data_IF_108990383030
#
_entry.id   IF_108990383030
#
_cell.length_a   1.000
_cell.length_b   1.000
_cell.length_c   1.000
_cell.angle_alpha   90.00
_cell.angle_beta   90.00
_cell.angle_gamma   90.00
#
_symmetry.space_group_name_H-M   'P 1'
#
loop_
_entity.id
_entity.type
_entity.pdbx_description
1 polymer ?
#
# COMPACT_ATOMS: atom_id res chain seq x y z
N UNK A 1 16.45 -12.89 6.10
CA UNK A 1 16.47 -13.81 5.05
C UNK A 1 16.87 -15.32 5.79
N UNK A 2 16.35 -16.15 5.65
CA UNK A 2 17.03 -17.32 6.19
C UNK A 2 17.92 -18.24 5.42
N UNK A 3 19.04 -18.56 5.46
CA UNK A 3 20.43 -19.22 5.14
C UNK A 3 20.13 -21.03 4.90
N UNK A 4 19.14 -20.91 5.72
CA UNK A 4 18.99 -22.52 6.25
C UNK A 4 17.30 -23.10 5.68
N UNK A 5 17.65 -24.37 4.81
CA UNK A 5 16.16 -24.92 4.42
C UNK A 5 15.24 -25.13 5.91
N UNK A 6 13.81 -24.47 4.96
CA UNK A 6 13.24 -25.08 6.32
C UNK A 6 12.54 -26.06 6.32
N UNK A 7 12.91 -27.33 5.59
CA UNK A 7 12.47 -28.41 5.88
C UNK A 7 13.84 -29.56 5.64
N UNK A 8 14.02 -30.62 6.61
CA UNK A 8 15.21 -31.35 7.12
C UNK A 8 14.65 -32.46 5.79
N UNK A 9 15.05 -32.46 4.94
CA UNK A 9 15.93 -33.71 4.32
C UNK A 9 16.18 -34.98 4.98
N UNK A 10 14.97 -35.94 5.76
CA UNK A 10 15.43 -37.25 6.34
C UNK A 10 15.02 -38.40 5.75
N UNK A 11 15.72 -39.40 5.40
CA UNK A 11 15.46 -40.59 4.43
C UNK A 11 14.58 -41.06 5.17
N UNK A 12 13.48 -41.34 6.34
CA UNK A 12 12.01 -42.09 7.24
C UNK A 12 11.22 -40.55 7.37
N UNK A 13 11.55 -38.97 7.17
CA UNK A 13 9.81 -38.68 7.58
C UNK A 13 10.92 -36.82 7.37
N UNK A 14 10.14 -35.76 6.07
CA UNK A 14 10.36 -34.82 5.98
C UNK A 14 10.07 -33.79 7.54
N UNK A 15 10.82 -33.67 8.46
CA UNK A 15 10.59 -32.49 9.76
C UNK A 15 11.21 -31.15 9.38
N UNK A 16 10.09 -30.59 9.55
CA UNK A 16 9.95 -29.18 9.56
C UNK A 16 11.07 -28.35 10.65
N UNK A 17 12.10 -28.28 10.11
CA UNK A 17 13.37 -28.15 10.62
C UNK A 17 13.82 -26.77 11.55
N UNK A 18 13.02 -25.87 11.59
CA UNK A 18 12.36 -24.41 12.48
C UNK A 18 10.93 -23.98 12.56
N UNK A 19 11.47 -23.20 13.56
CA UNK A 19 9.91 -22.02 13.33
C UNK A 19 10.21 -20.81 13.05
N UNK A 20 11.44 -20.91 11.99
CA UNK A 20 11.29 -19.45 11.00
C UNK A 20 10.68 -19.57 9.91
N UNK A 21 9.55 -20.49 9.64
CA UNK A 21 8.59 -20.27 8.43
C UNK A 21 7.03 -19.30 9.60
N UNK A 22 7.15 -18.84 10.65
CA UNK A 22 6.10 -18.08 11.06
C UNK A 22 6.76 -16.84 10.79
N UNK A 23 7.23 -16.54 9.95
CA UNK A 23 7.58 -14.80 9.51
C UNK A 23 6.15 -14.18 9.23
N UNK A 24 5.78 -13.18 9.82
CA UNK A 24 4.90 -12.33 9.53
C UNK A 24 4.88 -11.06 9.30
N UNK A 25 4.27 -10.64 8.11
CA UNK A 25 4.56 -9.28 8.01
C UNK A 25 3.25 -8.19 7.69
N UNK A 26 3.14 -7.02 8.85
CA UNK A 26 1.93 -5.84 8.69
C UNK A 26 2.68 -5.27 7.68
N UNK A 27 1.29 -4.40 6.76
CA UNK A 27 1.73 -3.31 6.05
C UNK A 27 0.21 -2.61 6.73
N UNK A 28 0.86 -1.07 7.08
CA UNK A 28 0.04 -0.45 7.76
C UNK A 28 -0.66 0.12 6.35
N UNK A 29 -2.08 0.07 5.89
CA UNK A 29 -3.31 0.47 5.07
C UNK A 29 -4.09 1.56 5.26
N UNK A 30 -3.88 2.41 6.45
CA UNK A 30 -4.97 3.42 7.13
C UNK A 30 -4.22 3.77 8.20
N UNK A 31 -4.74 5.12 8.76
CA UNK A 31 -3.97 5.44 10.32
C UNK A 31 -4.64 4.45 11.24
N UNK A 32 -3.53 3.70 11.70
CA UNK A 32 -3.83 2.94 12.67
C UNK A 32 -4.65 0.97 12.36
N UNK A 33 -4.28 1.48 10.52
CA UNK A 33 -5.26 -0.28 10.38
C UNK A 33 -4.20 -0.93 9.84
N UNK A 34 -4.32 -2.17 9.81
CA UNK A 34 -2.91 -2.89 9.50
C UNK A 34 -3.68 -4.41 8.52
N UNK A 35 -2.99 -4.85 7.97
CA UNK A 35 -3.24 -6.01 6.95
C UNK A 35 -2.24 -6.61 7.38
N UNK A 36 -2.08 -8.16 6.89
CA UNK A 36 -1.19 -8.99 6.57
C UNK A 36 -0.96 -9.03 5.25
N UNK A 37 0.73 -8.72 4.99
CA UNK A 37 0.92 -8.97 3.47
C UNK A 37 1.53 -10.27 3.23
N UNK A 38 1.15 -11.00 4.00
CA UNK A 38 1.85 -12.64 4.11
C UNK A 38 1.00 -13.71 4.89
N UNK A 39 1.15 -14.95 4.30
CA UNK A 39 0.70 -15.97 5.50
C UNK A 39 1.70 -16.33 5.90
N UNK A 40 1.80 -17.12 7.00
CA UNK A 40 2.93 -17.71 7.33
C UNK A 40 3.27 -19.40 7.10
N UNK A 41 4.11 -19.55 6.53
CA UNK A 41 4.31 -21.18 6.23
C UNK A 41 3.89 -21.98 7.26
N UNK A 42 4.00 -21.69 8.68
CA UNK A 42 3.09 -22.78 9.69
C UNK A 42 1.83 -22.35 9.82
N UNK A 43 1.48 -22.19 9.08
CA UNK A 43 -0.68 -21.82 8.97
C UNK A 43 -0.63 -22.30 7.21
N UNK A 44 0.18 -22.04 6.43
CA UNK A 44 0.24 -22.40 5.50
C UNK A 44 0.35 -24.22 4.76
N UNK A 45 1.32 -24.78 5.83
CA UNK A 45 2.12 -26.31 5.28
C UNK A 45 1.81 -27.43 6.43
N UNK A 46 1.48 -26.51 7.76
CA UNK A 46 1.64 -27.29 9.19
C UNK A 46 0.32 -26.76 9.53
N UNK A 47 -0.42 -26.22 10.33
CA UNK A 47 -1.60 -26.03 10.66
C UNK A 47 -2.47 -26.29 9.71
N UNK A 48 -2.38 -26.22 8.30
CA UNK A 48 -3.28 -26.85 7.15
C UNK A 48 -3.38 -28.15 7.97
N UNK A 49 -2.78 -28.95 7.63
CA UNK A 49 -2.42 -30.88 7.92
C UNK A 49 -1.56 -31.47 6.25
N UNK A 50 -1.24 -29.89 5.77
CA UNK A 50 -0.65 -30.60 3.91
C UNK A 50 0.28 -31.81 4.21
N UNK A 51 1.58 -31.23 5.06
CA UNK A 51 2.57 -32.28 5.48
C UNK A 51 2.30 -33.52 5.65
N UNK A 52 1.40 -33.35 7.08
CA UNK A 52 0.57 -34.54 7.92
C UNK A 52 0.42 -35.56 6.69
N UNK A 53 -0.64 -34.90 5.76
CA UNK A 53 -1.59 -35.65 4.73
C UNK A 53 -0.38 -36.41 3.63
N UNK A 54 0.27 -35.78 3.39
CA UNK A 54 1.22 -36.32 2.45
C UNK A 54 2.23 -36.89 3.18
N UNK A 55 2.82 -36.47 4.42
CA UNK A 55 3.41 -37.94 5.49
C UNK A 55 3.18 -39.52 4.77
N UNK A 56 1.54 -39.16 5.67
CA UNK A 56 0.66 -40.30 5.97
C UNK A 56 0.72 -40.73 4.58
N UNK A 57 0.16 -40.42 3.55
CA UNK A 57 -0.09 -40.79 2.38
C UNK A 57 1.30 -41.70 1.69
N UNK A 58 2.18 -40.87 1.85
CA UNK A 58 3.89 -41.86 1.20
C UNK A 58 3.96 -43.23 2.29
N UNK A 59 3.74 -42.82 3.82
CA UNK A 59 3.92 -44.26 5.40
C UNK A 59 2.95 -45.34 4.33
N UNK A 60 1.99 -44.86 4.47
CA UNK A 60 0.92 -45.84 3.59
C UNK A 60 1.70 -46.71 2.92
N UNK A 61 1.76 -46.00 1.34
CA UNK A 61 1.97 -46.61 0.31
C UNK A 61 3.87 -47.48 0.36
N UNK A 62 4.46 -46.85 1.12
CA UNK A 62 5.42 -47.92 1.79
C UNK A 62 5.29 -49.17 2.55
N UNK A 63 4.35 -48.67 3.82
CA UNK A 63 4.01 -50.09 4.10
C UNK A 63 2.99 -50.89 3.03
N UNK A 64 2.71 -50.55 2.07
CA UNK A 64 2.02 -51.04 0.80
C UNK A 64 0.55 -51.92 1.02
N UNK A 65 -0.05 -51.46 2.36
CA UNK A 65 -1.28 -51.33 2.51
C UNK A 65 -2.50 -50.28 2.14
N UNK A 66 -3.04 -50.88 1.54
CA UNK A 66 -4.67 -50.28 1.11
C UNK A 66 -5.07 -49.68 1.84
N UNK A 67 -5.49 -49.83 3.14
CA UNK A 67 -5.91 -49.26 4.08
C UNK A 67 -5.43 -48.36 4.80
N UNK A 68 -4.01 -47.93 5.00
CA UNK A 68 -3.17 -47.18 5.16
C UNK A 68 -3.52 -45.84 4.23
N UNK A 69 -3.37 -46.19 2.99
CA UNK A 69 -3.54 -45.30 1.76
C UNK A 69 -5.32 -44.56 1.93
N UNK A 70 -6.50 -45.23 2.03
CA UNK A 70 -7.51 -44.83 1.88
C UNK A 70 -7.67 -44.12 3.29
N UNK A 71 -6.78 -44.10 4.88
CA UNK A 71 -6.92 -43.53 5.74
C UNK A 71 -6.48 -41.92 5.19
N UNK A 72 -5.48 -42.29 4.81
CA UNK A 72 -5.01 -40.61 4.40
C UNK A 72 -5.71 -40.05 3.31
N UNK A 73 -6.41 -40.37 2.50
CA UNK A 73 -7.16 -39.73 1.79
C UNK A 73 -7.95 -38.53 2.45
N UNK A 74 -9.13 -38.70 3.30
CA UNK A 74 -9.91 -38.04 4.44
C UNK A 74 -8.92 -36.45 4.66
N UNK A 75 -7.34 -36.93 5.13
CA UNK A 75 -6.71 -35.65 5.60
C UNK A 75 -6.17 -35.02 4.36
N UNK A 76 -5.48 -35.50 3.39
CA UNK A 76 -5.51 -34.89 2.18
C UNK A 76 -6.75 -34.34 1.51
N UNK A 77 -8.49 -34.33 2.02
CA UNK A 77 -9.15 -34.06 1.79
C UNK A 77 -9.28 -32.57 2.31
N UNK A 78 -9.27 -32.87 3.67
CA UNK A 78 -9.27 -31.81 4.68
C UNK A 78 -7.98 -30.65 4.79
N UNK A 79 -7.04 -31.24 4.28
CA UNK A 79 -6.14 -29.89 3.75
C UNK A 79 -6.12 -29.03 2.61
N UNK A 80 -7.10 -30.01 1.54
CA UNK A 80 -6.76 -28.98 0.76
C UNK A 80 -8.12 -27.99 0.78
N UNK A 81 -9.38 -28.48 1.60
CA UNK A 81 -9.98 -27.55 1.95
C UNK A 81 -9.79 -26.11 2.59
N UNK A 82 -8.68 -26.64 3.75
CA UNK A 82 -7.77 -25.24 4.07
C UNK A 82 -7.44 -24.22 3.26
N UNK A 83 -6.36 -25.17 2.42
CA UNK A 83 -5.49 -24.45 1.77
C UNK A 83 -6.72 -23.50 0.90
N UNK A 84 -7.52 -23.75 0.28
CA UNK A 84 -8.77 -23.34 0.06
C UNK A 84 -9.10 -21.89 0.36
N UNK A 85 -9.73 -21.97 1.58
CA UNK A 85 -9.86 -21.56 2.52
C UNK A 85 -8.58 -19.84 2.76
N UNK A 86 -7.76 -20.41 2.92
CA UNK A 86 -6.49 -19.84 2.67
C UNK A 86 -5.90 -19.04 1.43
N UNK A 87 -6.58 -19.44 0.43
CA UNK A 87 -6.67 -18.57 -1.11
C UNK A 87 -7.65 -17.64 -0.59
N UNK A 88 -8.95 -18.03 0.12
CA UNK A 88 -10.17 -17.20 -0.03
C UNK A 88 -9.59 -15.58 0.80
N UNK A 89 -9.00 -15.70 1.57
CA UNK A 89 -8.37 -15.14 3.04
C UNK A 89 -7.44 -14.04 1.63
N UNK A 90 -6.83 -14.43 0.97
CA UNK A 90 -5.75 -13.94 0.28
C UNK A 90 -6.23 -12.96 -0.40
N UNK A 91 -7.32 -13.67 -1.19
CA UNK A 91 -8.68 -12.97 -2.07
C UNK A 91 -8.95 -11.58 -1.52
N UNK A 92 -9.79 -11.84 -0.39
CA UNK A 92 -10.47 -11.09 0.55
C UNK A 92 -9.57 -9.33 0.83
N UNK A 93 -8.07 -9.99 1.26
CA UNK A 93 -6.94 -9.39 1.40
C UNK A 93 -6.87 -8.28 0.05
N UNK A 94 -6.66 -8.70 -0.67
CA UNK A 94 -6.39 -7.83 -2.35
C UNK A 94 -7.36 -7.17 -2.73
N UNK A 95 -8.72 -7.77 -2.48
CA UNK A 95 -10.15 -6.98 -2.77
C UNK A 95 -10.32 -5.75 -1.28
N UNK A 96 -9.69 -5.54 -0.52
CA UNK A 96 -9.43 -4.40 0.57
C UNK A 96 -8.46 -3.48 0.12
N UNK A 97 -7.15 -4.15 -0.51
CA UNK A 97 -5.83 -3.33 -0.85
C UNK A 97 -6.45 -2.46 -1.94
N UNK A 98 -7.39 -3.22 -2.61
CA UNK A 98 -7.72 -2.57 -4.05
C UNK A 98 -8.68 -1.37 -3.16
N UNK A 99 -9.54 -1.52 -2.73
CA UNK A 99 -10.82 -0.54 -2.34
C UNK A 99 -9.69 0.06 -1.25
N UNK A 100 -9.01 0.27 -0.63
CA UNK A 100 -7.81 1.26 -0.17
C UNK A 100 -6.97 2.61 -1.17
N UNK A 101 -7.18 1.43 -2.09
CA UNK A 101 -6.36 2.24 -3.20
C UNK A 101 -6.60 3.02 -3.85
N UNK A 102 -8.17 2.51 -4.13
CA UNK A 102 -8.85 3.84 -4.98
C UNK A 102 -9.32 4.70 -4.07
N UNK A 103 -9.68 4.70 -2.79
CA UNK A 103 -9.85 6.02 -1.97
C UNK A 103 -8.92 6.41 -1.70
N UNK A 104 -7.44 6.34 -1.85
CA UNK A 104 -6.43 7.61 -1.74
C UNK A 104 -5.99 8.21 -3.12
N UNK A 105 -6.48 7.24 -4.18
CA UNK A 105 -6.50 8.12 -5.39
C UNK A 105 -7.58 9.32 -5.63
N UNK A 106 -8.71 8.82 -4.79
CA UNK A 106 -9.66 9.83 -4.97
C UNK A 106 -9.38 10.78 -4.43
N UNK A 107 -8.48 10.55 -3.15
CA UNK A 107 -8.59 11.71 -1.84
C UNK A 107 -7.56 12.45 -2.54
N UNK A 108 -6.07 12.08 -2.96
CA UNK A 108 -5.33 12.83 -4.00
C UNK A 108 -5.70 13.82 -5.20
N UNK A 109 -6.71 12.95 -5.81
CA UNK A 109 -7.51 13.88 -6.17
C UNK A 109 -8.46 15.07 -6.12
N UNK A 110 -8.91 14.65 -4.74
CA UNK A 110 -9.59 15.62 -4.41
C UNK A 110 -8.91 17.06 -3.66
N UNK A 111 -7.61 16.22 -3.00
CA UNK A 111 -6.51 17.56 -2.45
C UNK A 111 -6.04 18.05 -4.09
N UNK A 112 -5.93 18.04 -5.22
CA UNK A 112 -5.31 18.52 -5.97
C UNK A 112 -6.31 19.59 -6.64
N UNK A 113 -7.59 19.41 -6.87
CA UNK A 113 -8.59 20.17 -6.95
C UNK A 113 -8.78 21.05 -6.44
N UNK A 114 -8.58 21.21 -4.78
CA UNK A 114 -8.43 22.10 -3.81
C UNK A 114 -7.12 23.17 -3.69
N UNK A 115 -6.09 22.28 -3.93
CA UNK A 115 -5.15 23.12 -4.06
C UNK A 115 -4.99 23.88 -5.36
N UNK A 116 -5.42 23.42 -6.52
CA UNK A 116 -5.74 24.19 -8.25
C UNK A 116 -6.65 25.47 -7.81
N UNK A 117 -7.97 25.29 -6.91
CA UNK A 117 -8.51 26.57 -6.85
C UNK A 117 -8.09 27.37 -6.30
N UNK A 118 -7.32 27.17 -5.14
CA UNK A 118 -6.57 27.61 -4.05
C UNK A 118 -5.44 28.89 -4.85
N UNK A 119 -4.54 28.23 -5.51
CA UNK A 119 -3.95 28.77 -6.33
C UNK A 119 -4.36 29.35 -7.52
N UNK A 120 -4.86 29.39 -8.06
CA UNK A 120 -5.70 29.70 -9.40
C UNK A 120 -6.43 31.16 -8.88
N UNK A 121 -7.06 31.25 -7.54
CA UNK A 121 -7.69 32.36 -7.11
C UNK A 121 -6.73 33.24 -6.75
N UNK A 122 -5.75 33.11 -6.06
CA UNK A 122 -4.38 33.72 -5.39
C UNK A 122 -3.76 34.31 -7.09
N UNK A 123 -3.43 33.81 -7.91
CA UNK A 123 -2.75 34.51 -9.40
C UNK A 123 -3.77 35.54 -9.78
N UNK A 124 -5.14 35.15 -10.15
CA UNK A 124 -6.14 36.22 -10.19
C UNK A 124 -5.92 37.68 -10.01
N UNK A 125 -6.08 37.38 -8.52
CA UNK A 125 -6.34 38.30 -7.22
C UNK A 125 -5.02 39.13 -7.33
N UNK A 126 -3.81 38.38 -7.08
CA UNK A 126 -2.53 38.94 -7.48
C UNK A 126 -2.00 39.52 -8.54
N UNK A 127 -2.17 39.53 -9.60
CA UNK A 127 -2.34 39.71 -11.32
C UNK A 127 -3.20 41.27 -11.36
N UNK A 128 -4.41 41.04 -10.66
CA UNK A 128 -5.09 42.84 -10.34
C UNK A 128 -4.70 43.31 -9.78
N UNK A 129 -4.42 42.87 -8.63
CA UNK A 129 -3.45 44.16 -7.56
C UNK A 129 -2.14 44.48 -8.17
N UNK A 130 -1.44 43.79 -8.98
CA UNK A 130 -0.23 44.11 -9.75
C UNK A 130 -0.38 45.16 -10.82
N UNK A 131 -1.58 45.06 -11.34
CA UNK A 131 -1.88 46.07 -12.62
C UNK A 131 -2.56 47.42 -11.74
N UNK A 132 -3.13 47.26 -10.42
CA UNK A 132 -3.30 48.52 -9.51
C UNK A 132 -2.33 49.15 -9.18
N UNK A 133 -1.40 48.51 -8.74
CA UNK A 133 0.14 49.36 -8.07
C UNK A 133 0.54 49.93 -9.26
N UNK A 134 0.16 49.34 -10.29
CA UNK A 134 1.29 49.30 -11.70
C UNK A 134 0.66 50.96 -11.89
N UNK A 135 -0.29 51.26 -11.88
CA UNK A 135 -1.45 52.38 -12.46
C UNK A 135 -1.33 53.16 -11.42
N UNK A 136 -1.41 52.69 -9.86
CA UNK A 136 -1.11 53.86 -9.11
C UNK A 136 0.49 54.51 -9.16
N UNK A 137 1.61 53.75 -9.23
CA UNK A 137 2.90 54.48 -9.43
C UNK A 137 2.67 55.20 -10.52
N UNK A 138 2.07 54.84 -12.00
CA UNK A 138 2.44 55.72 -13.14
C UNK A 138 2.00 57.12 -12.84
N UNK A 139 0.63 57.37 -11.78
CA UNK A 139 0.25 58.10 -11.57
C UNK A 139 0.60 58.86 -10.49
N UNK A 140 1.37 58.74 -9.35
CA UNK A 140 2.32 59.16 -8.84
C UNK A 140 3.74 59.99 -9.32
N UNK A 141 4.34 59.00 -10.39
CA UNK A 141 5.09 59.54 -11.38
C UNK A 141 4.23 60.76 -11.78
N UNK A 142 3.67 60.43 -12.77
CA UNK A 142 2.87 61.77 -13.58
C UNK A 142 2.71 62.82 -12.65
N UNK A 143 2.11 62.79 -11.79
CA UNK A 143 1.64 63.87 -10.49
C UNK A 143 3.28 65.01 -9.80
N UNK A 144 3.98 64.04 -9.65
CA UNK A 144 5.31 64.27 -9.03
C UNK A 144 6.33 65.21 -10.36
N UNK A 145 6.60 64.60 -11.51
CA UNK A 145 6.81 65.48 -12.62
C UNK A 145 5.59 66.49 -12.68
N UNK A 146 4.64 66.90 -12.98
CA UNK A 146 3.79 68.12 -12.83
C UNK A 146 3.99 69.28 -11.78
N UNK A 147 4.36 68.19 -10.44
CA UNK A 147 4.70 69.49 -9.38
C UNK A 147 6.21 69.73 -9.39
N UNK A 148 7.21 69.15 -9.97
CA UNK A 148 8.58 69.45 -10.28
C UNK A 148 8.40 70.41 -11.25
N UNK A 149 8.11 70.68 -12.87
CA UNK A 149 7.37 71.54 -13.96
C UNK A 149 7.21 72.58 -12.82
N UNK A 150 5.85 72.65 -12.35
CA UNK A 150 5.42 74.06 -11.91
C UNK A 150 6.34 74.88 -10.58
N UNK A 151 7.12 73.63 -10.12
CA UNK A 151 8.19 74.64 -9.36
C UNK A 151 9.29 75.42 -9.98
N UNK A 152 9.79 74.73 -10.80
CA UNK A 152 10.45 74.97 -11.59
C UNK A 152 10.69 76.71 -12.39
N UNK A 153 9.00 76.15 -12.87
CA UNK A 153 8.76 77.80 -13.78
C UNK A 153 8.15 78.46 -13.02
N UNK A 154 8.01 78.75 -11.66
CA UNK A 154 8.10 79.54 -10.24
C UNK A 154 9.26 80.36 -9.88
N UNK A 155 10.38 79.62 -9.90
CA UNK A 155 11.78 80.14 -9.77
C UNK A 155 12.46 80.57 -10.75
N UNK A 156 12.07 80.46 -11.42
CA UNK A 156 12.97 81.25 -12.91
C UNK A 156 11.93 82.48 -13.50
N UNK A 157 11.34 83.12 -13.08
CA UNK A 157 10.21 84.07 -13.17
C UNK A 157 10.35 85.32 -11.92
#
# INVERSE_FOLDING_TARGET
>A
QTTAAPFAATTASPAIASATISGERSLEVGRGQFTLANNNGQTVFVASGVVAGLTALRDGLVAGTGDAVRAAMPVLGTSFDAVQSLIGDVGGRMNQLESVSGSLDALSMSVGIHKSAREGVDLSTSTTELLAAQTALQAALLSASRVLNISLAQYLT
#
